data_IF_605740221473
#
_entry.id   IF_605740221473
#
_cell.length_a   1.000
_cell.length_b   1.000
_cell.length_c   1.000
_cell.angle_alpha   90.00
_cell.angle_beta   90.00
_cell.angle_gamma   90.00
#
_symmetry.space_group_name_H-M   'P 1'
#
loop_
_entity.id
_entity.type
_entity.pdbx_description
1 polymer ?
#
# COMPACT_ATOMS: atom_id res chain seq x y z
N UNK A 1 -7.67 -37.09 -10.71
CA UNK A 1 -8.84 -35.91 -9.91
C UNK A 1 -7.45 -35.56 -8.94
N UNK A 2 -6.67 -36.46 -8.32
CA UNK A 2 -5.78 -36.62 -6.62
C UNK A 2 -4.70 -35.18 -7.18
N UNK A 3 -3.91 -35.49 -8.50
CA UNK A 3 -3.10 -34.57 -8.99
C UNK A 3 -3.69 -33.31 -9.07
N UNK A 4 -4.70 -32.71 -9.96
CA UNK A 4 -4.90 -31.27 -10.17
C UNK A 4 -5.47 -30.68 -9.21
N UNK A 5 -6.12 -31.50 -7.90
CA UNK A 5 -6.98 -30.55 -6.63
C UNK A 5 -5.28 -30.35 -5.99
N UNK A 6 -4.51 -31.05 -5.56
CA UNK A 6 -3.12 -30.52 -4.88
C UNK A 6 -2.73 -29.10 -6.29
N UNK A 7 -2.42 -29.29 -7.33
CA UNK A 7 -2.47 -27.82 -8.11
C UNK A 7 -3.40 -26.61 -7.56
N UNK A 8 -4.41 -27.34 -7.57
CA UNK A 8 -5.38 -26.18 -7.02
C UNK A 8 -5.22 -25.47 -5.58
N UNK A 9 -4.96 -26.07 -4.72
CA UNK A 9 -4.41 -26.26 -3.35
C UNK A 9 -3.21 -24.82 -3.43
N UNK A 10 -2.57 -25.28 -4.08
CA UNK A 10 -1.15 -25.07 -3.94
C UNK A 10 -1.49 -23.26 -4.67
N UNK A 11 -1.80 -23.10 -6.04
CA UNK A 11 -2.23 -21.98 -6.45
C UNK A 11 -2.57 -21.21 -5.28
N UNK A 12 -3.70 -21.49 -4.71
CA UNK A 12 -4.55 -20.30 -3.88
C UNK A 12 -3.96 -20.10 -2.05
N UNK A 13 -3.15 -20.98 -2.28
CA UNK A 13 -1.94 -20.57 -0.84
C UNK A 13 -1.03 -19.76 -1.09
N UNK A 14 -0.72 -19.74 -2.60
CA UNK A 14 0.41 -18.38 -3.46
C UNK A 14 -0.29 -17.45 -3.04
N UNK A 15 -2.05 -17.25 -3.31
CA UNK A 15 -2.33 -16.07 -3.88
C UNK A 15 -2.76 -15.78 -2.22
N UNK A 16 -3.03 -16.00 -1.32
CA UNK A 16 -3.16 -15.50 -0.24
C UNK A 16 -2.08 -15.24 0.40
N UNK A 17 -0.58 -15.64 0.06
CA UNK A 17 0.80 -15.47 1.07
C UNK A 17 1.13 -13.92 0.34
N UNK A 18 0.28 -13.78 -1.28
CA UNK A 18 0.47 -12.16 -1.82
C UNK A 18 -0.20 -11.18 -1.40
N UNK A 19 -0.94 -11.18 -0.25
CA UNK A 19 -1.80 -10.57 0.12
C UNK A 19 -1.02 -9.78 1.17
N UNK A 20 0.20 -8.80 1.11
CA UNK A 20 1.08 -8.10 1.74
C UNK A 20 -0.13 -6.74 2.52
N UNK A 21 -0.25 -6.48 4.07
CA UNK A 21 -1.33 -5.48 4.07
C UNK A 21 0.04 -4.18 3.55
N UNK A 22 -0.61 -3.36 3.19
CA UNK A 22 -0.52 -1.83 2.27
C UNK A 22 -0.36 -1.35 4.08
N UNK A 23 0.44 -1.08 4.50
CA UNK A 23 0.53 -0.18 5.59
C UNK A 23 -0.02 1.20 4.84
N UNK A 24 -0.91 1.74 5.18
CA UNK A 24 -2.16 2.97 4.99
C UNK A 24 -0.84 4.31 5.50
N UNK A 25 -0.02 4.53 4.23
CA UNK A 25 0.37 5.89 4.24
C UNK A 25 -1.02 7.16 5.29
N UNK A 26 -0.45 7.34 6.60
CA UNK A 26 -1.05 8.61 7.06
C UNK A 26 -0.76 9.74 6.80
N UNK A 27 -1.53 10.57 6.67
CA UNK A 27 -1.32 12.07 6.68
C UNK A 27 -1.65 13.27 7.85
N UNK A 28 -1.16 14.46 7.71
CA UNK A 28 -1.65 15.50 8.55
C UNK A 28 -1.59 16.37 7.62
N UNK A 29 -3.08 17.06 7.45
CA UNK A 29 -3.82 17.66 6.64
C UNK A 29 -3.80 19.00 7.25
N UNK A 30 -2.78 20.17 7.25
CA UNK A 30 -2.74 21.43 8.24
C UNK A 30 -3.90 22.25 7.16
N UNK A 31 -4.50 22.58 8.74
CA UNK A 31 -6.09 23.17 8.67
C UNK A 31 -5.67 24.87 8.87
N UNK A 32 -4.64 24.71 9.61
CA UNK A 32 -4.13 26.37 10.33
C UNK A 32 -3.63 26.82 9.28
N UNK A 33 -3.75 28.59 9.11
CA UNK A 33 -2.91 29.20 8.44
C UNK A 33 -1.52 29.17 7.89
N UNK A 34 -0.90 28.91 9.35
CA UNK A 34 0.45 27.96 9.55
C UNK A 34 1.03 27.64 10.32
N UNK A 35 1.78 27.04 10.41
CA UNK A 35 2.53 26.20 11.61
C UNK A 35 3.92 25.66 11.43
N UNK A 36 4.29 26.10 12.90
CA UNK A 36 5.76 25.24 12.73
C UNK A 36 6.11 23.81 12.99
N UNK A 37 6.64 23.51 12.31
CA UNK A 37 7.35 22.07 12.63
C UNK A 37 8.84 22.55 13.37
N UNK A 38 8.69 21.65 14.62
CA UNK A 38 9.65 21.47 15.87
C UNK A 38 10.51 20.52 15.60
N UNK A 39 11.93 20.49 15.92
CA UNK A 39 12.57 19.83 16.65
C UNK A 39 12.44 18.63 17.20
N UNK A 40 12.13 18.80 18.26
CA UNK A 40 11.62 18.48 19.97
C UNK A 40 10.01 18.85 20.10
N UNK A 41 9.87 17.94 21.34
CA UNK A 41 8.08 18.25 21.92
C UNK A 41 8.18 19.26 22.51
N UNK A 42 9.23 20.13 22.33
CA UNK A 42 9.06 21.73 23.23
C UNK A 42 8.76 22.78 22.13
N UNK A 43 7.75 23.47 22.13
CA UNK A 43 7.38 24.36 21.33
C UNK A 43 8.67 25.73 21.36
N UNK A 44 9.40 25.45 22.47
CA UNK A 44 10.55 26.47 22.57
C UNK A 44 12.08 25.92 21.82
N UNK A 45 11.76 24.64 21.08
CA UNK A 45 12.80 23.74 20.06
C UNK A 45 12.99 24.32 18.95
N UNK A 46 14.46 24.63 18.25
CA UNK A 46 14.27 24.84 17.21
C UNK A 46 13.60 24.39 15.98
N UNK A 47 13.11 25.15 15.18
CA UNK A 47 11.88 25.07 14.32
C UNK A 47 12.85 24.56 12.80
N UNK A 48 12.27 23.18 12.52
CA UNK A 48 12.58 22.42 11.41
C UNK A 48 12.76 23.18 9.99
N UNK A 49 11.36 23.75 10.38
CA UNK A 49 10.71 24.12 8.77
C UNK A 49 8.99 24.90 9.42
N UNK A 50 8.40 25.00 8.24
CA UNK A 50 6.94 25.84 8.92
C UNK A 50 6.05 25.18 7.35
N UNK A 51 5.09 24.39 7.72
CA UNK A 51 4.03 24.25 6.98
C UNK A 51 3.06 25.34 6.61
N UNK A 52 1.91 25.14 5.66
CA UNK A 52 1.29 26.06 5.14
C UNK A 52 -0.25 25.52 5.28
N UNK A 53 -1.58 26.33 5.41
CA UNK A 53 -2.86 25.51 5.23
C UNK A 53 -3.23 24.76 3.66
N UNK A 54 -3.37 23.49 3.66
CA UNK A 54 -3.65 22.95 2.94
C UNK A 54 -2.43 21.52 2.49
N UNK A 55 -1.31 21.84 3.39
CA UNK A 55 -0.11 21.19 3.02
C UNK A 55 -0.52 19.95 3.51
N UNK A 56 -0.09 18.63 3.48
CA UNK A 56 0.12 17.38 4.03
C UNK A 56 1.31 16.49 4.08
N UNK A 57 1.67 16.71 5.33
CA UNK A 57 2.60 15.85 5.80
C UNK A 57 2.56 14.50 6.37
N UNK A 58 3.55 13.74 5.62
CA UNK A 58 3.40 12.39 5.84
C UNK A 58 3.95 12.10 7.50
N UNK A 59 2.73 11.39 8.20
CA UNK A 59 2.49 11.20 9.32
C UNK A 59 3.46 9.86 10.12
N UNK A 60 4.38 10.18 10.69
CA UNK A 60 5.21 8.64 11.54
C UNK A 60 4.48 8.30 12.92
N UNK A 61 4.26 9.37 13.19
CA UNK A 61 3.40 8.60 14.90
C UNK A 61 2.80 9.90 16.08
N UNK A 62 1.44 9.28 16.26
CA UNK A 62 0.73 9.70 16.73
C UNK A 62 1.07 9.97 18.11
N UNK A 63 1.45 11.20 18.97
CA UNK A 63 1.93 11.41 20.28
C UNK A 63 0.42 11.81 21.29
N UNK A 64 0.20 12.54 22.14
CA UNK A 64 -0.67 12.94 22.94
C UNK A 64 -1.16 14.28 22.58
N UNK A 65 -0.12 15.35 22.82
CA UNK A 65 -0.31 16.68 22.59
C UNK A 65 0.14 17.31 20.78
N UNK A 66 0.99 16.17 20.14
CA UNK A 66 1.83 16.00 18.79
C UNK A 66 2.00 15.25 18.25
N UNK A 67 1.85 15.04 16.51
CA UNK A 67 2.26 14.73 15.62
C UNK A 67 3.78 14.49 14.98
N UNK A 68 4.31 13.30 15.27
CA UNK A 68 5.55 12.85 15.02
C UNK A 68 5.00 13.06 12.90
N UNK A 69 5.57 14.00 12.44
CA UNK A 69 5.32 14.07 10.87
C UNK A 69 7.34 14.44 10.48
N UNK A 70 6.67 13.57 9.21
CA UNK A 70 7.98 13.74 8.37
C UNK A 70 8.50 14.72 7.34
N UNK A 71 9.51 15.85 7.24
CA UNK A 71 9.32 16.76 6.81
C UNK A 71 10.70 16.79 5.88
N UNK A 72 10.61 16.59 5.08
CA UNK A 72 11.91 17.29 3.92
C UNK A 72 12.36 15.45 4.23
N UNK A 73 13.83 15.67 4.60
CA UNK A 73 14.74 14.70 4.61
C UNK A 73 14.42 15.02 5.86
N UNK A 74 14.25 14.96 6.87
CA UNK A 74 14.61 15.32 8.60
C UNK A 74 12.88 15.03 9.29
N UNK A 75 12.89 14.64 10.33
CA UNK A 75 11.90 14.59 10.93
C UNK A 75 11.15 15.67 12.43
N UNK A 76 10.15 15.81 12.35
CA UNK A 76 9.48 17.12 13.16
C UNK A 76 8.52 16.95 14.14
N UNK A 77 7.97 17.65 14.58
CA UNK A 77 6.78 17.90 15.25
C UNK A 77 6.30 18.75 15.55
N UNK A 78 4.62 18.45 14.94
CA UNK A 78 3.48 19.37 15.09
C UNK A 78 2.85 19.13 16.08
N UNK A 79 1.93 20.47 16.55
CA UNK A 79 0.87 20.06 17.33
C UNK A 79 -0.41 19.45 16.87
N UNK A 80 -1.53 18.80 17.63
CA UNK A 80 -2.25 18.43 17.19
C UNK A 80 -3.44 19.09 16.26
N UNK A 81 -3.18 20.61 17.24
CA UNK A 81 -4.55 21.76 16.79
C UNK A 81 -4.34 22.43 15.41
N UNK A 82 -3.22 21.80 15.10
CA UNK A 82 -2.53 22.51 13.66
C UNK A 82 -3.27 21.81 12.10
N UNK A 83 -3.47 20.53 12.56
CA UNK A 83 -4.19 19.66 11.63
C UNK A 83 -5.39 18.56 12.01
N UNK A 84 -5.36 18.02 11.11
CA UNK A 84 -6.07 16.47 11.10
C UNK A 84 -5.47 15.67 10.55
N UNK A 85 -5.60 14.32 11.08
CA UNK A 85 -4.85 12.88 10.33
C UNK A 85 -5.55 12.63 9.49
N UNK A 86 -5.73 12.40 8.40
CA UNK A 86 -5.91 11.27 6.80
C UNK A 86 -5.85 10.68 6.36
N UNK A 87 -5.99 9.52 5.92
CA UNK A 87 -5.71 8.39 5.76
C UNK A 87 -5.81 8.65 3.94
N UNK A 88 -4.42 8.41 3.45
CA UNK A 88 -4.30 8.64 1.83
C UNK A 88 -3.66 6.74 1.75
N UNK A 89 -5.05 6.54 1.15
CA UNK A 89 -4.95 4.87 0.66
C UNK A 89 -3.32 5.18 -1.12
N UNK A 90 -2.40 4.53 -0.41
CA UNK A 90 -1.74 4.47 -1.33
C UNK A 90 -2.22 3.52 -2.44
N UNK A 91 -2.41 4.03 -3.79
CA UNK A 91 -3.34 2.71 -4.49
C UNK A 91 -2.78 1.15 -4.84
N UNK A 92 -3.42 0.06 -4.04
CA UNK A 92 -3.48 -0.66 -4.05
C UNK A 92 -3.13 -1.56 -5.88
N UNK A 93 -1.68 -2.48 -5.24
CA UNK A 93 -1.03 -2.85 -7.10
C UNK A 93 -2.25 -4.34 -7.39
N UNK A 94 -3.27 -4.15 -6.56
CA UNK A 94 -4.91 -5.58 -6.73
C UNK A 94 -4.61 -5.75 -8.47
N UNK A 95 -4.97 -4.45 -9.11
CA UNK A 95 -4.72 -4.38 -10.24
C UNK A 95 -3.91 -5.51 -11.40
N UNK A 96 -2.48 -5.25 -10.94
CA UNK A 96 -1.72 -5.93 -11.41
C UNK A 96 -1.65 -7.53 -11.09
N UNK A 97 -1.77 -7.64 -10.08
CA UNK A 97 -1.85 -8.92 -9.19
C UNK A 97 -3.07 -9.59 -10.48
N UNK A 98 -4.27 -8.61 -10.29
CA UNK A 98 -5.30 -9.43 -11.06
C UNK A 98 -5.03 -10.04 -12.60
N UNK A 99 -4.55 -8.71 -13.31
CA UNK A 99 -4.23 -9.01 -14.36
C UNK A 99 -3.06 -10.41 -14.79
N UNK A 100 -2.20 -10.73 -13.97
CA UNK A 100 -1.32 -11.88 -13.41
C UNK A 100 -2.01 -13.00 -13.44
N UNK A 101 -2.52 -13.09 -13.12
CA UNK A 101 -3.49 -14.39 -12.61
C UNK A 101 -4.22 -15.00 -13.58
N UNK A 102 -5.22 -13.61 -14.30
CA UNK A 102 -5.48 -14.05 -15.52
C UNK A 102 -5.36 -14.17 -16.46
N UNK A 103 -3.43 -13.58 -16.68
CA UNK A 103 -2.59 -14.11 -17.54
C UNK A 103 -2.62 -15.61 -17.63
N UNK A 104 -2.09 -16.30 -16.36
CA UNK A 104 -1.91 -17.47 -16.20
C UNK A 104 -2.65 -18.63 -16.54
N UNK A 105 -4.30 -18.51 -16.14
CA UNK A 105 -5.27 -18.57 -16.40
C UNK A 105 -5.67 -19.02 -17.75
N UNK A 106 -5.25 -18.17 -18.57
CA UNK A 106 -5.41 -18.16 -20.59
C UNK A 106 -4.04 -19.45 -20.69
N UNK A 107 -3.45 -18.90 -20.21
CA UNK A 107 -2.31 -20.21 -20.94
C UNK A 107 -2.28 -21.46 -20.28
N UNK A 108 -2.84 -21.42 -18.68
CA UNK A 108 -3.07 -22.97 -18.36
C UNK A 108 -4.09 -23.71 -19.49
N UNK A 109 -5.46 -22.69 -19.59
CA UNK A 109 -6.53 -23.11 -20.47
C UNK A 109 -6.22 -23.32 -21.97
N UNK A 110 -5.13 -22.87 -22.79
CA UNK A 110 -4.36 -23.13 -24.31
C UNK A 110 -3.73 -24.08 -24.37
N UNK A 111 -3.03 -24.68 -22.97
CA UNK A 111 -1.88 -25.43 -23.08
C UNK A 111 -3.08 -27.10 -23.25
N UNK A 112 -4.18 -27.17 -22.33
CA UNK A 112 -5.15 -27.78 -21.99
C UNK A 112 -5.69 -27.81 -23.01
N UNK A 113 -6.02 -27.22 -23.81
CA UNK A 113 -6.54 -27.11 -25.52
C UNK A 113 -5.99 -27.97 -26.44
N UNK A 114 -4.29 -27.50 -26.01
CA UNK A 114 -3.77 -28.09 -27.31
C UNK A 114 -3.41 -29.46 -26.98
N UNK A 115 -3.10 -30.08 -25.73
CA UNK A 115 -2.96 -31.17 -25.51
C UNK A 115 -4.56 -32.52 -25.77
N UNK A 116 -5.80 -31.44 -25.46
CA UNK A 116 -6.72 -31.82 -25.60
C UNK A 116 -6.94 -31.92 -27.37
N UNK A 117 -6.78 -31.33 -28.02
CA UNK A 117 -6.62 -31.43 -29.68
C UNK A 117 -5.52 -32.39 -30.22
N UNK A 118 -4.39 -32.57 -29.59
CA UNK A 118 -2.88 -33.54 -29.82
C UNK A 118 -3.93 -34.55 -30.16
N UNK A 119 -4.54 -35.22 -28.60
CA UNK A 119 -5.16 -36.44 -28.35
C UNK A 119 -6.16 -36.76 -29.54
N UNK A 120 -7.15 -36.16 -29.78
CA UNK A 120 -8.14 -36.69 -30.67
C UNK A 120 -7.58 -36.77 -32.31
N UNK A 121 -6.34 -36.24 -32.39
CA UNK A 121 -5.66 -36.64 -33.84
C UNK A 121 -5.03 -38.08 -34.01
N UNK A 122 -4.45 -38.63 -32.95
CA UNK A 122 -3.68 -39.93 -32.88
C UNK A 122 -5.00 -41.14 -33.14
N UNK A 123 -6.02 -40.64 -32.96
CA UNK A 123 -7.34 -41.63 -32.53
C UNK A 123 -8.15 -41.84 -34.12
N UNK A 124 -7.29 -41.00 -34.98
CA UNK A 124 -8.41 -41.00 -36.50
C UNK A 124 -7.19 -41.32 -37.56
#
# INVERSE_FOLDING_TARGET
MRLLTISLLLLTSVVMFTTRTFAQDQYVSVTSSFVNVYKDLDPKSPVVGTAHKGEYLPLLSIGDAWYKVKYRDSEGWLEKRAGDVVNKAKGSPTGIIIVLLALVAIVASGVAFFIYKSKISETT
#
